data_IF_016297009378
#
_entry.id   IF_016297009378
#
_cell.length_a   1.000
_cell.length_b   1.000
_cell.length_c   1.000
_cell.angle_alpha   90.00
_cell.angle_beta   90.00
_cell.angle_gamma   90.00
#
_symmetry.space_group_name_H-M   'P 1'
#
loop_
_entity.id
_entity.type
_entity.pdbx_description
1 polymer ?
#
# COMPACT_ATOMS: atom_id res chain seq x y z
N UNK A 1 10.57 4.10 -0.85
CA UNK A 1 9.24 3.64 -2.25
C UNK A 1 9.49 4.50 -3.49
N UNK A 2 9.99 3.54 -4.72
CA UNK A 2 10.96 4.09 -5.95
C UNK A 2 9.61 4.62 -6.19
N UNK A 3 8.03 4.48 -6.11
CA UNK A 3 7.29 5.23 -7.02
C UNK A 3 7.37 6.84 -6.58
N UNK A 4 6.80 7.44 -7.61
CA UNK A 4 6.37 8.91 -7.30
C UNK A 4 5.40 9.61 -6.70
N UNK A 5 4.50 8.06 -6.63
CA UNK A 5 3.36 8.45 -5.58
C UNK A 5 3.23 9.24 -4.45
N UNK A 6 2.65 10.49 -4.49
CA UNK A 6 2.77 11.14 -3.57
C UNK A 6 1.28 11.72 -2.90
N UNK A 7 0.03 10.98 -3.45
CA UNK A 7 -1.27 11.22 -2.89
C UNK A 7 -1.20 10.14 -1.39
N UNK A 8 -2.36 10.63 -0.42
CA UNK A 8 -1.82 10.54 0.59
C UNK A 8 -3.60 9.68 0.79
N UNK A 9 -3.64 8.70 1.86
CA UNK A 9 -5.22 7.99 2.20
C UNK A 9 -5.90 9.06 2.33
N UNK A 10 -6.19 9.96 2.93
CA UNK A 10 -7.22 11.32 2.86
C UNK A 10 -7.74 11.49 1.62
N UNK A 11 -6.93 12.01 0.59
CA UNK A 11 -7.10 12.08 -0.78
C UNK A 11 -8.10 11.08 -1.44
N UNK A 12 -7.33 9.52 -1.28
CA UNK A 12 -8.16 8.25 -1.48
C UNK A 12 -9.28 8.58 -1.32
N UNK A 13 -9.91 8.54 -0.21
CA UNK A 13 -10.85 8.53 0.40
C UNK A 13 -12.06 9.29 -0.23
N UNK A 14 -11.55 10.58 -0.32
CA UNK A 14 -12.39 11.72 -0.95
C UNK A 14 -12.74 11.99 -2.37
N UNK A 15 -12.02 10.59 -2.92
CA UNK A 15 -11.93 10.55 -4.54
C UNK A 15 -12.44 9.85 -4.62
N UNK A 16 -12.99 9.02 -3.88
CA UNK A 16 -14.14 7.65 -3.88
C UNK A 16 -15.68 8.31 -4.08
N UNK A 17 -15.93 9.73 -3.44
CA UNK A 17 -17.10 10.42 -2.96
C UNK A 17 -17.83 10.38 -4.17
N UNK A 18 -17.30 11.19 -5.78
CA UNK A 18 -17.35 11.26 -6.66
C UNK A 18 -17.86 9.72 -7.21
N UNK A 19 -17.33 8.80 -7.40
CA UNK A 19 -17.52 7.27 -7.63
C UNK A 19 -18.82 7.39 -7.47
N UNK A 20 -18.90 7.06 -5.58
CA UNK A 20 -20.19 6.95 -5.56
C UNK A 20 -21.52 7.47 -5.51
N UNK A 21 -21.28 8.80 -5.59
CA UNK A 21 -22.36 9.47 -6.60
C UNK A 21 -22.75 9.53 -8.03
N UNK A 22 -21.76 9.53 -8.89
CA UNK A 22 -22.11 8.66 -10.16
C UNK A 22 -22.76 7.31 -10.30
N UNK A 23 -22.09 6.23 -9.42
CA UNK A 23 -22.85 4.79 -9.79
C UNK A 23 -24.18 4.71 -8.89
N UNK A 24 -24.23 6.01 -8.07
CA UNK A 24 -25.43 5.89 -6.78
C UNK A 24 -27.00 6.53 -7.76
N UNK A 25 -26.21 7.41 -8.89
CA UNK A 25 -27.17 7.87 -9.56
C UNK A 25 -27.66 6.78 -10.62
N UNK A 26 -26.87 6.02 -11.04
CA UNK A 26 -27.00 5.38 -11.58
C UNK A 26 -27.61 4.03 -11.66
N UNK A 27 -27.87 3.38 -10.21
CA UNK A 27 -28.81 2.74 -9.59
C UNK A 27 -30.08 3.49 -9.05
N UNK A 28 -30.02 4.66 -9.42
CA UNK A 28 -31.31 5.54 -8.68
C UNK A 28 -31.09 5.34 -7.42
N UNK A 29 -30.36 5.23 -6.85
CA UNK A 29 -30.22 5.20 -5.16
C UNK A 29 -30.89 6.76 -3.99
N UNK A 30 -31.76 6.45 -3.17
CA UNK A 30 -32.26 7.86 -2.82
C UNK A 30 -31.03 8.81 -2.01
N UNK A 31 -30.82 10.03 -1.81
CA UNK A 31 -29.96 10.33 -1.29
C UNK A 31 -29.43 9.84 0.37
N UNK A 32 -30.14 9.10 1.21
CA UNK A 32 -30.15 8.38 2.61
C UNK A 32 -29.24 7.14 2.00
N UNK A 33 -29.22 6.46 1.31
CA UNK A 33 -28.75 5.44 0.48
C UNK A 33 -27.25 6.25 0.01
N UNK A 34 -27.36 7.05 -0.67
CA UNK A 34 -25.97 7.70 -1.40
C UNK A 34 -25.38 8.11 -0.09
N UNK A 35 -25.76 8.52 0.82
CA UNK A 35 -24.92 9.15 2.25
C UNK A 35 -24.42 8.05 2.65
N UNK A 36 -25.54 7.17 2.96
CA UNK A 36 -25.16 6.09 3.71
C UNK A 36 -23.72 4.80 3.51
N UNK A 37 -23.58 5.07 1.90
CA UNK A 37 -22.31 4.66 0.82
C UNK A 37 -21.18 5.27 1.35
N UNK A 38 -21.44 7.16 1.36
CA UNK A 38 -20.18 7.80 1.21
C UNK A 38 -19.57 7.48 3.17
N UNK A 39 -20.58 7.22 4.25
CA UNK A 39 -20.55 7.00 5.33
C UNK A 39 -19.47 5.82 5.89
N UNK A 40 -20.20 4.56 5.39
CA UNK A 40 -19.26 3.76 4.69
C UNK A 40 -17.83 3.56 4.29
N UNK A 41 -17.44 4.36 3.32
CA UNK A 41 -16.28 4.36 2.55
C UNK A 41 -15.57 5.05 3.34
N UNK A 42 -15.75 5.95 4.00
CA UNK A 42 -15.30 7.01 4.92
C UNK A 42 -14.66 6.39 5.83
N UNK A 43 -15.30 5.04 6.57
CA UNK A 43 -14.79 4.14 7.59
C UNK A 43 -13.57 3.13 7.50
N UNK A 44 -13.36 2.90 6.40
CA UNK A 44 -12.44 1.86 5.57
C UNK A 44 -10.67 2.16 6.23
N UNK A 45 -10.23 3.08 5.34
CA UNK A 45 -9.15 3.48 5.89
C UNK A 45 -8.33 4.55 6.69
N UNK A 46 -9.54 4.81 7.73
CA UNK A 46 -8.48 5.88 8.57
C UNK A 46 -7.91 4.83 9.59
N UNK A 47 -8.28 3.78 9.95
CA UNK A 47 -7.09 3.26 10.72
C UNK A 47 -6.11 2.08 10.55
N UNK A 48 -5.72 2.55 9.06
CA UNK A 48 -4.27 2.04 8.83
C UNK A 48 -2.82 2.72 9.13
N UNK A 49 -1.72 2.17 9.78
CA UNK A 49 -1.16 2.53 10.55
C UNK A 49 0.06 3.14 9.85
N UNK A 50 1.30 3.53 10.06
CA UNK A 50 2.27 4.56 9.28
C UNK A 50 2.85 2.98 8.39
N UNK A 51 3.01 3.80 7.45
CA UNK A 51 3.62 2.72 5.93
C UNK A 51 2.19 1.86 5.67
N UNK A 52 0.87 1.78 5.99
CA UNK A 52 0.16 0.82 6.12
C UNK A 52 0.50 -0.97 5.67
N UNK A 53 0.04 -1.05 4.72
CA UNK A 53 0.56 -2.51 4.93
C UNK A 53 1.73 -3.17 5.09
N UNK A 54 2.56 -2.39 5.27
CA UNK A 54 4.06 -2.62 5.72
C UNK A 54 4.42 -3.01 7.15
N UNK A 55 3.38 -2.16 7.51
CA UNK A 55 3.21 -2.40 9.47
C UNK A 55 2.56 -3.60 9.65
N UNK A 56 1.32 -3.58 8.64
CA UNK A 56 0.29 -4.87 9.10
C UNK A 56 1.37 -6.33 9.02
N UNK A 57 2.27 -6.37 7.97
CA UNK A 57 3.20 -7.40 7.83
C UNK A 57 3.57 -7.82 8.91
N UNK A 58 4.21 -6.77 9.64
CA UNK A 58 4.75 -6.50 11.13
C UNK A 58 4.10 -7.19 12.14
N UNK A 59 2.45 -6.97 11.54
CA UNK A 59 1.80 -7.07 13.19
C UNK A 59 1.40 -8.90 12.91
N UNK A 60 0.97 -9.13 11.65
CA UNK A 60 0.23 -10.62 11.45
C UNK A 60 1.28 -11.23 10.75
N UNK A 61 1.88 -10.66 9.69
CA UNK A 61 2.93 -11.71 9.44
C UNK A 61 3.44 -11.25 7.55
N UNK A 62 4.72 -11.81 7.11
CA UNK A 62 4.73 -11.64 5.96
C UNK A 62 3.74 -12.37 5.01
N UNK A 63 2.84 -11.99 3.73
CA UNK A 63 1.83 -12.22 3.16
C UNK A 63 0.98 -12.84 3.36
N UNK A 64 0.61 -11.87 5.01
CA UNK A 64 -0.62 -12.19 5.37
C UNK A 64 -2.07 -11.15 5.21
N UNK A 65 -2.98 -11.32 5.92
CA UNK A 65 -3.80 -11.00 5.05
C UNK A 65 -4.32 -9.62 4.67
N UNK A 66 -3.36 -8.64 5.56
CA UNK A 66 -3.07 -7.45 5.80
C UNK A 66 -4.30 -6.95 5.46
N UNK A 67 -4.79 -7.36 6.68
CA UNK A 67 -6.46 -6.74 7.54
C UNK A 67 -6.77 -6.28 8.62
N UNK A 68 -5.38 -5.80 9.63
CA UNK A 68 -5.62 -5.11 10.70
C UNK A 68 -6.28 -4.05 10.88
N UNK A 69 -6.11 -3.29 9.77
CA UNK A 69 -6.63 -2.19 10.23
C UNK A 69 -8.25 -2.08 10.22
N UNK A 70 -8.99 -2.88 9.53
CA UNK A 70 -10.36 -3.36 9.48
C UNK A 70 -10.83 -3.64 10.77
N UNK A 71 -9.98 -4.33 11.34
CA UNK A 71 -10.06 -5.19 12.89
C UNK A 71 -9.58 -4.06 14.01
N UNK A 72 -8.95 -3.10 13.32
CA UNK A 72 -8.79 -1.88 14.70
C UNK A 72 -9.54 -0.95 14.61
N UNK A 73 -11.25 -0.28 13.39
CA UNK A 73 -11.54 0.20 12.98
C UNK A 73 -12.70 0.53 14.59
N UNK A 74 -13.39 -0.39 15.20
CA UNK A 74 -13.64 0.23 16.96
C UNK A 74 -13.32 0.75 17.99
N UNK A 75 -11.80 0.55 17.97
CA UNK A 75 -11.09 0.78 18.75
C UNK A 75 -10.73 2.50 18.10
N UNK A 76 -9.89 2.84 16.98
CA UNK A 76 -9.65 3.81 16.79
C UNK A 76 -10.78 5.09 16.73
N UNK A 77 -11.82 4.41 16.26
CA UNK A 77 -13.34 5.20 16.11
C UNK A 77 -13.52 5.55 17.58
N UNK A 78 -13.67 4.43 18.84
CA UNK A 78 -13.73 5.41 20.25
C UNK A 78 -13.01 6.32 20.33
N UNK A 79 -11.92 5.96 20.50
CA UNK A 79 -10.46 6.95 20.56
C UNK A 79 -10.43 8.13 19.75
N UNK A 80 -10.90 8.83 18.67
CA UNK A 80 -11.18 9.49 18.04
C UNK A 80 -12.25 10.52 18.34
N UNK A 81 -13.14 9.52 18.85
CA UNK A 81 -14.69 10.17 19.33
C UNK A 81 -15.85 9.80 17.79
N UNK A 82 -15.07 9.06 17.06
CA UNK A 82 -16.04 9.07 16.08
C UNK A 82 -17.37 8.23 16.35
N UNK A 83 -17.28 7.09 17.41
CA UNK A 83 -18.41 6.81 18.08
C UNK A 83 -19.00 7.48 18.26
N UNK A 84 -19.10 8.41 19.07
CA UNK A 84 -20.14 8.99 19.56
C UNK A 84 -21.11 9.84 18.35
N UNK A 85 -20.38 10.49 17.63
CA UNK A 85 -21.23 11.04 16.25
C UNK A 85 -22.27 9.76 15.61
N UNK A 86 -21.39 8.40 15.16
CA UNK A 86 -22.37 7.23 14.99
C UNK A 86 -23.15 6.89 15.61
N UNK A 87 -23.05 6.88 17.12
CA UNK A 87 -24.25 6.35 17.95
C UNK A 87 -25.33 7.63 17.95
N UNK A 88 -25.31 8.89 18.15
CA UNK A 88 -26.23 9.85 17.74
C UNK A 88 -26.93 9.79 16.90
N UNK A 89 -26.38 9.20 15.67
CA UNK A 89 -27.29 9.11 14.19
C UNK A 89 -27.30 7.64 14.29
N UNK A 90 -28.06 6.53 15.11
CA UNK A 90 -28.01 5.19 15.12
C UNK A 90 -26.96 4.20 14.09
N UNK A 91 -26.05 4.61 13.88
CA UNK A 91 -25.27 4.10 12.77
C UNK A 91 -24.44 3.00 13.75
N UNK A 92 -24.98 1.80 13.60
CA UNK A 92 -23.96 0.87 14.29
C UNK A 92 -22.49 0.16 13.10
N UNK A 93 -21.39 -0.19 14.23
CA UNK A 93 -20.23 -0.42 13.72
C UNK A 93 -19.91 -1.58 14.04
N UNK A 94 -18.64 -2.40 13.50
CA UNK A 94 -17.68 -3.26 13.58
C UNK A 94 -16.42 -3.05 13.03
N UNK A 95 -15.89 -4.07 12.54
CA UNK A 95 -14.87 -3.80 11.49
C UNK A 95 -15.23 -2.69 10.45
N UNK A 96 -16.41 -2.93 10.05
CA UNK A 96 -17.20 -1.57 9.19
C UNK A 96 -18.41 -0.92 9.81
N UNK A 97 -18.81 0.10 8.93
CA UNK A 97 -19.64 0.93 9.46
C UNK A 97 -20.96 0.77 8.55
N UNK A 98 -22.33 0.39 9.27
CA UNK A 98 -23.43 -0.22 8.94
C UNK A 98 -24.33 0.84 9.57
N UNK A 99 -24.99 1.56 8.21
CA UNK A 99 -25.80 2.56 8.80
C UNK A 99 -27.74 1.76 8.11
N UNK A 100 -28.53 1.76 9.57
CA UNK A 100 -29.65 0.74 9.66
C UNK A 100 -30.50 1.61 8.59
N UNK A 101 -31.05 0.32 7.88
CA UNK A 101 -32.09 0.21 6.74
C UNK A 101 -31.09 0.63 5.39
N UNK A 102 -30.06 0.79 5.38
CA UNK A 102 -29.37 0.64 3.75
C UNK A 102 -28.28 -0.01 3.91
N UNK A 103 -28.57 -1.01 2.37
CA UNK A 103 -27.58 -1.80 2.10
C UNK A 103 -26.23 -1.26 0.99
N UNK A 104 -24.97 -1.57 1.78
CA UNK A 104 -23.93 -1.10 0.95
C UNK A 104 -23.43 -2.22 -0.72
N UNK A 105 -23.51 -1.79 -1.86
CA UNK A 105 -23.70 -2.16 -2.61
C UNK A 105 -22.85 -3.13 -3.46
N UNK A 106 -21.92 -3.84 -3.97
CA UNK A 106 -20.76 -5.13 -4.25
C UNK A 106 -20.37 -3.80 -5.03
N UNK A 107 -20.73 -2.78 -6.19
CA UNK A 107 -19.82 -1.64 -6.66
C UNK A 107 -19.19 -0.73 -5.60
N UNK A 108 -19.30 -0.58 -4.63
CA UNK A 108 -18.91 0.16 -3.36
C UNK A 108 -18.35 -0.44 -2.70
N UNK A 109 -18.30 -1.64 -2.30
CA UNK A 109 -17.19 -2.34 -1.68
C UNK A 109 -17.96 -3.96 -2.21
N UNK A 110 -16.52 -4.76 -2.91
CA UNK A 110 -16.88 -6.33 -3.33
C UNK A 110 -16.38 -6.75 -2.36
N UNK A 111 -17.05 -7.91 -2.52
CA UNK A 111 -16.92 -8.73 -1.68
C UNK A 111 -15.90 -9.93 -2.01
N UNK A 112 -15.58 -9.66 -3.42
CA UNK A 112 -14.67 -10.63 -4.56
C UNK A 112 -13.52 -10.00 -4.66
N UNK A 113 -11.96 -10.24 -4.49
CA UNK A 113 -10.77 -9.98 -4.54
C UNK A 113 -10.41 -9.94 -6.21
N UNK A 114 -11.10 -10.01 -7.03
CA UNK A 114 -11.21 -10.18 -8.13
C UNK A 114 -12.16 -8.99 -9.36
N UNK A 115 -12.91 -8.67 -8.26
CA UNK A 115 -13.96 -7.91 -8.92
C UNK A 115 -13.70 -6.31 -8.58
N UNK A 116 -14.01 -5.26 -9.38
CA UNK A 116 -13.72 -4.01 -9.33
C UNK A 116 -14.64 -3.11 -8.06
N UNK A 117 -14.74 -2.29 -7.48
CA UNK A 117 -15.34 -1.47 -6.22
C UNK A 117 -14.93 -0.03 -6.67
N UNK A 118 -15.46 0.53 -5.58
CA UNK A 118 -15.00 2.32 -5.60
C UNK A 118 -13.13 2.29 -5.43
N UNK A 119 -12.97 1.39 -4.38
CA UNK A 119 -11.64 1.67 -3.95
C UNK A 119 -10.43 1.58 -4.53
N UNK A 120 -10.81 0.33 -5.32
CA UNK A 120 -9.71 0.05 -6.50
C UNK A 120 -9.93 0.60 -7.56
N UNK A 121 -11.17 1.53 -8.04
CA UNK A 121 -11.09 2.33 -9.65
C UNK A 121 -10.48 3.76 -8.95
N UNK A 122 -11.02 3.94 -7.72
CA UNK A 122 -10.16 5.16 -7.65
C UNK A 122 -8.44 4.94 -7.31
N UNK A 123 -8.22 4.15 -6.59
CA UNK A 123 -6.11 3.83 -6.59
C UNK A 123 -5.51 3.93 -8.15
N UNK A 124 -6.37 2.83 -9.28
CA UNK A 124 -6.33 2.63 -10.14
C UNK A 124 -5.85 4.00 -10.68
N UNK A 125 -7.18 4.94 -10.91
CA UNK A 125 -7.28 5.90 -11.38
C UNK A 125 -6.31 7.11 -10.70
N UNK A 126 -6.04 6.86 -9.92
CA UNK A 126 -4.95 7.98 -9.38
C UNK A 126 -3.50 7.46 -9.49
N UNK A 127 -3.40 6.25 -9.49
CA UNK A 127 -1.87 5.90 -9.79
C UNK A 127 -1.57 6.19 -11.49
N UNK A 128 -2.26 5.43 -12.28
CA UNK A 128 -2.55 4.95 -13.65
C UNK A 128 -2.09 6.88 -14.12
N UNK A 129 -3.24 7.65 -13.73
CA UNK A 129 -3.48 8.87 -14.00
C UNK A 129 -1.97 9.87 -13.64
N UNK A 130 -1.50 9.41 -12.38
CA UNK A 130 0.18 10.18 -12.05
C UNK A 130 1.31 9.80 -13.03
N UNK A 131 1.24 8.34 -13.23
CA UNK A 131 1.99 7.79 -14.89
C UNK A 131 2.12 8.60 -16.06
N UNK A 132 0.92 9.03 -16.64
CA UNK A 132 0.44 9.02 -17.92
C UNK A 132 -0.18 10.05 -18.09
N UNK A 133 -1.01 10.71 -17.07
CA UNK A 133 -2.00 12.05 -17.57
C UNK A 133 -1.25 13.16 -16.95
N UNK A 134 0.65 13.67 -17.59
CA UNK A 134 1.79 14.60 -17.28
C UNK A 134 2.16 14.92 -19.35
N UNK A 135 2.64 16.47 -18.87
CA UNK A 135 2.64 16.68 -20.73
C UNK A 135 4.04 16.26 -21.05
N UNK A 136 4.63 15.68 -20.26
CA UNK A 136 5.70 14.57 -20.60
C UNK A 136 6.02 13.33 -21.02
N UNK A 137 4.90 12.51 -21.06
CA UNK A 137 3.99 11.59 -21.59
C UNK A 137 3.11 11.45 -22.83
N UNK A 138 3.80 10.61 -23.44
CA UNK A 138 3.30 10.31 -25.16
C UNK A 138 1.75 10.84 -25.43
N UNK A 139 0.95 11.71 -25.87
CA UNK A 139 -0.19 11.98 -26.55
C UNK A 139 -0.88 10.74 -26.58
N UNK A 140 -0.92 10.30 -27.06
CA UNK A 140 -1.69 8.84 -27.51
C UNK A 140 -1.76 7.65 -26.27
N UNK A 141 -1.18 7.54 -25.55
CA UNK A 141 -0.64 6.82 -24.28
C UNK A 141 -1.38 7.66 -22.97
N UNK A 142 -1.61 8.63 -23.10
CA UNK A 142 -2.33 9.83 -22.44
C UNK A 142 -3.82 9.26 -22.50
N UNK A 143 -4.07 9.62 -24.10
CA UNK A 143 -5.79 9.74 -24.21
C UNK A 143 -6.07 8.11 -24.13
N UNK A 144 -5.55 7.05 -24.38
CA UNK A 144 -5.96 5.80 -24.21
C UNK A 144 -5.97 5.62 -22.95
N UNK A 145 -5.66 5.89 -21.76
CA UNK A 145 -5.90 5.54 -20.39
C UNK A 145 -6.79 6.65 -19.98
N UNK A 146 -6.94 8.03 -20.36
CA UNK A 146 -7.87 9.02 -19.69
C UNK A 146 -9.04 7.87 -20.60
N UNK A 147 -9.27 7.68 -21.45
CA UNK A 147 -10.73 6.79 -21.97
C UNK A 147 -10.89 5.47 -21.48
N UNK A 148 -10.09 4.94 -21.46
CA UNK A 148 -10.34 3.70 -20.45
C UNK A 148 -11.00 3.70 -18.56
N UNK A 149 -10.48 5.17 -18.78
CA UNK A 149 -10.88 5.17 -17.24
C UNK A 149 -12.14 6.20 -16.92
N UNK A 150 -13.00 6.65 -18.33
CA UNK A 150 -13.95 7.52 -18.29
C UNK A 150 -14.80 6.83 -17.39
N UNK A 151 -15.94 7.58 -16.79
CA UNK A 151 -16.99 6.80 -16.57
C UNK A 151 -17.70 6.22 -17.14
N UNK A 152 -18.32 6.70 -18.21
CA UNK A 152 -19.03 6.13 -19.55
C UNK A 152 -18.63 5.10 -20.18
N UNK A 153 -17.11 4.13 -19.21
CA UNK A 153 -17.19 3.04 -19.90
C UNK A 153 -17.82 2.06 -18.96
N UNK A 154 -18.23 2.31 -17.66
CA UNK A 154 -18.92 1.40 -16.70
C UNK A 154 -20.35 1.62 -16.48
N UNK A 155 -20.45 0.50 -16.42
CA UNK A 155 -22.29 0.39 -15.84
C UNK A 155 -22.04 -0.88 -14.72
N UNK A 156 -23.51 -0.78 -14.00
CA UNK A 156 -23.80 -1.91 -13.01
C UNK A 156 -24.53 -2.70 -13.92
N UNK A 157 -23.90 -4.19 -12.90
CA UNK A 157 -24.71 -5.35 -13.55
C UNK A 157 -26.33 -5.60 -13.03
N UNK A 158 -27.35 -6.37 -13.08
CA UNK A 158 -28.06 -6.51 -12.26
C UNK A 158 -28.37 -6.65 -10.84
N UNK A 159 -26.94 -7.48 -10.15
CA UNK A 159 -26.55 -7.71 -9.16
C UNK A 159 -26.22 -6.81 -8.37
N UNK A 160 -25.86 -5.55 -9.18
CA UNK A 160 -24.88 -4.36 -8.48
C UNK A 160 -23.81 -4.82 -8.09
N UNK A 161 -22.82 -5.01 -9.14
CA UNK A 161 -21.60 -5.31 -9.29
C UNK A 161 -21.25 -4.21 -10.60
N UNK A 162 -19.70 -3.86 -10.47
CA UNK A 162 -19.34 -3.15 -11.15
C UNK A 162 -18.96 -3.47 -12.57
N UNK A 163 -18.56 -3.61 -13.40
CA UNK A 163 -18.65 -4.06 -14.97
C UNK A 163 -18.51 -3.16 -16.13
N UNK A 164 -17.70 -3.40 -16.84
CA UNK A 164 -17.02 -2.40 -18.36
C UNK A 164 -17.79 -3.40 -18.99
N UNK A 165 -18.08 -1.52 -20.33
CA UNK A 165 -19.05 -1.49 -21.46
C UNK A 165 -18.66 -2.65 -22.63
N UNK A 166 -17.36 -2.23 -22.36
CA UNK A 166 -16.09 -2.72 -23.28
C UNK A 166 -15.00 -3.34 -23.25
N UNK A 167 -14.45 -4.53 -24.06
CA UNK A 167 -13.48 -5.32 -23.32
C UNK A 167 -12.03 -4.65 -23.78
N UNK A 168 -11.85 -4.19 -24.18
CA UNK A 168 -10.36 -3.38 -24.63
C UNK A 168 -10.47 -1.78 -23.84
N UNK A 169 -11.31 -1.47 -23.02
CA UNK A 169 -11.60 -0.89 -21.90
C UNK A 169 -11.18 -1.24 -20.64
N UNK A 170 -11.65 -2.87 -20.37
CA UNK A 170 -11.20 -3.54 -19.02
C UNK A 170 -9.97 -3.93 -19.23
N UNK A 171 -9.69 -4.36 -20.37
CA UNK A 171 -8.02 -5.02 -20.67
C UNK A 171 -7.34 -3.98 -20.36
N UNK A 172 -7.48 -2.57 -20.84
CA UNK A 172 -6.51 -1.69 -20.62
C UNK A 172 -6.65 -0.91 -18.98
N UNK A 173 -7.61 -1.47 -18.47
CA UNK A 173 -7.61 -1.15 -16.49
C UNK A 173 -6.87 -2.31 -16.14
N UNK A 174 -6.95 -3.33 -16.73
CA UNK A 174 -6.56 -4.78 -15.72
C UNK A 174 -4.83 -4.86 -16.27
N UNK A 175 -4.63 -4.21 -17.74
CA UNK A 175 -3.03 -4.12 -17.44
C UNK A 175 -2.13 -3.00 -16.81
N UNK A 176 -2.75 -1.87 -16.88
CA UNK A 176 -2.59 -0.98 -15.58
C UNK A 176 -2.38 -1.26 -14.40
N UNK A 177 -3.30 -1.92 -13.24
CA UNK A 177 -3.15 -2.52 -12.26
C UNK A 177 -2.08 -3.73 -12.25
N UNK A 178 -1.63 -4.50 -13.13
CA UNK A 178 -0.69 -5.68 -13.94
C UNK A 178 0.69 -4.70 -13.40
N UNK A 179 0.76 -3.59 -13.89
CA UNK A 179 2.08 -2.76 -13.93
C UNK A 179 2.28 -2.32 -12.72
N UNK A 180 0.97 -2.16 -12.05
CA UNK A 180 1.11 -1.10 -9.90
C UNK A 180 1.97 -2.44 -9.81
N UNK A 181 1.47 -3.56 -10.00
CA UNK A 181 2.34 -5.00 -9.49
C UNK A 181 3.94 -5.02 -9.41
N UNK A 182 4.51 -4.66 -10.48
CA UNK A 182 5.81 -4.42 -11.62
C UNK A 182 6.81 -2.91 -10.18
N UNK A 183 5.80 -2.35 -9.66
CA UNK A 183 6.12 -1.09 -9.00
C UNK A 183 6.03 -1.27 -7.30
N UNK A 184 5.59 -1.98 -7.25
CA UNK A 184 5.27 -2.29 -5.48
C UNK A 184 5.19 -3.42 -4.85
N UNK A 185 4.27 -4.53 -4.63
CA UNK A 185 4.61 -5.99 -4.05
C UNK A 185 5.20 -6.31 -4.42
N UNK A 186 4.92 -6.66 -5.41
CA UNK A 186 5.64 -7.82 -6.47
C UNK A 186 6.98 -7.69 -6.69
N UNK A 187 7.31 -6.11 -7.10
CA UNK A 187 9.24 -5.81 -6.90
C UNK A 187 10.34 -6.39 -5.95
N UNK A 188 11.07 -7.03 -6.82
CA UNK A 188 12.29 -7.71 -5.50
C UNK A 188 12.67 -6.85 -4.99
N UNK A 189 13.16 -5.34 -5.32
CA UNK A 189 13.73 -4.40 -4.43
C UNK A 189 12.79 -3.76 -3.44
N UNK A 190 11.45 -3.92 -3.89
CA UNK A 190 10.81 -3.44 -2.82
C UNK A 190 10.09 -4.56 -1.38
N UNK A 191 9.93 -5.67 -2.07
CA UNK A 191 10.02 -6.69 -1.00
C UNK A 191 11.68 -6.19 0.32
N UNK A 192 12.17 -5.94 -0.54
CA UNK A 192 13.44 -6.00 0.05
C UNK A 192 13.55 -4.62 1.21
N UNK A 193 12.39 -3.52 0.88
CA UNK A 193 12.40 -2.04 0.92
C UNK A 193 11.52 -2.05 2.30
N UNK A 194 10.67 -2.86 1.58
CA UNK A 194 9.28 -3.41 2.89
C UNK A 194 9.92 -4.11 4.08
N UNK A 195 11.32 -5.22 4.11
CA UNK A 195 11.75 -5.72 5.17
C UNK A 195 12.72 -5.27 5.91
N UNK A 196 13.52 -3.94 5.32
CA UNK A 196 14.37 -3.24 5.82
C UNK A 196 13.56 -1.68 6.51
N UNK A 197 12.25 -1.54 5.87
CA UNK A 197 11.68 -0.58 6.42
C UNK A 197 10.75 -0.98 7.89
N UNK A 198 10.43 -2.33 7.79
CA UNK A 198 10.28 -2.60 8.92
C UNK A 198 10.99 -2.63 9.82
N UNK A 199 12.34 -3.21 9.85
CA UNK A 199 13.52 -2.98 10.66
C UNK A 199 13.98 -1.57 11.71
N UNK A 200 13.56 -0.63 10.27
CA UNK A 200 13.88 0.55 10.58
C UNK A 200 13.25 1.29 11.97
N UNK A 201 11.50 0.91 11.31
CA UNK A 201 10.72 0.98 12.52
C UNK A 201 10.62 1.00 13.85
N UNK A 202 10.87 -0.41 14.07
CA UNK A 202 11.18 -1.04 15.10
C UNK A 202 12.33 -0.35 15.62
N UNK A 203 13.21 -0.29 15.43
CA UNK A 203 14.83 0.10 15.53
C UNK A 203 14.40 1.93 15.88
N UNK A 204 13.56 2.28 15.47
CA UNK A 204 13.48 3.74 15.82
C UNK A 204 12.49 3.80 16.74
N UNK A 205 11.58 2.65 17.12
CA UNK A 205 10.87 3.08 18.16
C UNK A 205 11.73 2.30 19.85
N UNK A 206 12.24 1.17 19.43
CA UNK A 206 12.33 0.64 21.18
C UNK A 206 13.95 1.78 21.00
N UNK A 207 14.59 2.29 20.44
CA UNK A 207 15.69 3.33 20.43
C UNK A 207 14.87 4.86 20.47
N UNK A 208 13.59 5.05 20.83
CA UNK A 208 12.82 6.12 21.16
C UNK A 208 13.45 7.35 20.43
N UNK A 209 13.45 6.98 19.22
CA UNK A 209 13.73 8.41 18.29
C UNK A 209 12.71 9.06 17.43
N UNK A 210 11.40 8.63 17.99
CA UNK A 210 10.47 9.47 17.30
C UNK A 210 10.15 10.11 18.59
N UNK A 211 10.54 11.62 18.62
CA UNK A 211 10.34 13.05 18.95
C UNK A 211 9.30 13.00 19.78
N UNK A 212 8.21 12.42 19.28
CA UNK A 212 6.65 12.55 20.25
C UNK A 212 6.55 11.51 21.13
N UNK A 213 7.45 10.69 21.90
CA UNK A 213 7.29 9.49 22.33
C UNK A 213 7.09 9.75 23.84
N UNK A 214 8.44 10.62 24.29
CA UNK A 214 8.69 11.34 25.54
C UNK A 214 7.28 11.98 25.90
N UNK A 215 6.54 12.93 25.61
CA UNK A 215 5.23 13.35 25.71
C UNK A 215 4.49 12.83 25.47
N UNK A 216 4.42 11.37 25.11
CA UNK A 216 3.12 10.62 25.30
C UNK A 216 3.35 9.46 26.47
N UNK A 217 4.48 8.96 26.44
CA UNK A 217 4.66 7.78 27.66
C UNK A 217 5.66 8.07 28.78
N UNK A 218 5.90 9.63 29.00
CA UNK A 218 6.94 9.94 30.09
C UNK A 218 7.85 9.01 29.88
N UNK A 219 8.98 8.67 28.28
CA UNK A 219 10.21 8.17 28.93
C UNK A 219 10.11 6.23 29.40
N UNK A 220 8.78 5.82 29.28
CA UNK A 220 8.83 4.62 29.56
C UNK A 220 8.21 3.86 28.30
N UNK A 221 8.85 3.15 27.38
CA UNK A 221 8.53 2.28 25.76
C UNK A 221 7.31 1.49 26.48
N UNK A 222 6.50 1.86 26.19
CA UNK A 222 5.18 0.90 25.70
C UNK A 222 4.97 -0.40 24.90
N UNK A 223 4.20 -1.13 25.06
CA UNK A 223 4.01 -2.36 23.55
C UNK A 223 4.49 -1.34 22.80
N UNK A 224 5.22 -2.01 21.75
CA UNK A 224 6.03 -1.10 20.09
C UNK A 224 5.19 -0.71 19.60
N UNK A 225 3.94 -2.13 19.24
CA UNK A 225 2.96 -1.68 18.21
C UNK A 225 1.75 -1.02 18.26
N UNK A 226 2.07 0.17 19.59
CA UNK A 226 1.31 1.16 19.95
C UNK A 226 1.56 2.74 19.14
N UNK A 227 2.65 2.59 19.08
CA UNK A 227 3.66 3.58 18.28
C UNK A 227 3.51 3.32 16.85
N UNK A 228 3.00 2.37 16.32
CA UNK A 228 2.84 2.20 14.71
C UNK A 228 1.48 3.14 14.43
N UNK A 229 0.95 3.90 14.93
CA UNK A 229 -0.35 5.24 14.53
C UNK A 229 0.33 6.53 14.73
N UNK A 230 1.73 6.58 14.36
CA UNK A 230 2.26 7.84 14.04
C UNK A 230 2.25 8.33 12.30
N UNK A 231 3.02 8.83 11.76
CA UNK A 231 2.91 8.89 10.72
C UNK A 231 4.02 8.52 9.81
N UNK A 232 3.75 8.46 8.81
CA UNK A 232 5.57 7.84 8.14
C UNK A 232 5.93 8.81 8.07
N UNK A 233 6.05 10.37 7.69
CA UNK A 233 7.17 11.39 7.78
C UNK A 233 8.33 10.96 9.32
N UNK A 234 7.24 10.92 10.66
CA UNK A 234 7.34 10.26 11.42
C UNK A 234 8.89 9.28 11.36
N UNK A 235 8.70 8.50 11.02
CA UNK A 235 9.69 7.08 10.97
C UNK A 235 10.76 8.21 10.11
N UNK A 236 10.37 8.24 8.75
CA UNK A 236 10.89 8.68 7.62
C UNK A 236 12.32 9.80 7.91
N UNK A 237 11.62 10.61 8.96
CA UNK A 237 13.20 11.43 9.37
C UNK A 237 13.89 10.95 10.60
N UNK A 238 13.17 9.92 11.79
CA UNK A 238 13.79 9.20 12.47
C UNK A 238 15.10 8.14 11.94
N UNK A 239 14.69 7.95 10.49
CA UNK A 239 16.01 7.21 9.86
C UNK A 239 17.02 8.08 8.89
N UNK A 240 16.93 9.49 9.26
CA UNK A 240 17.79 10.43 8.62
C UNK A 240 18.76 10.41 9.34
N UNK A 241 19.95 9.38 9.34
CA UNK A 241 20.98 9.97 9.96
C UNK A 241 21.76 11.01 8.89
N UNK A 242 22.21 12.08 9.67
CA UNK A 242 22.99 12.99 9.59
C UNK A 242 24.69 12.31 9.83
N UNK A 243 26.06 12.85 8.96
CA UNK A 243 27.27 11.84 9.46
C UNK A 243 27.36 12.58 10.30
N UNK A 244 27.61 11.51 11.41
CA UNK A 244 27.76 11.35 13.00
C UNK A 244 27.27 9.84 14.31
N UNK A 245 26.34 8.91 12.82
CA UNK A 245 26.20 7.80 13.71
C UNK A 245 26.03 7.40 14.79
N UNK A 246 24.46 8.26 15.26
CA UNK A 246 24.19 7.33 16.58
C UNK A 246 23.74 6.25 16.57
N UNK A 247 23.60 5.70 15.51
CA UNK A 247 23.18 4.21 15.85
C UNK A 247 23.61 3.53 14.25
N UNK A 248 24.74 2.88 13.82
CA UNK A 248 25.26 2.22 12.67
C UNK A 248 24.18 1.58 12.17
N UNK A 249 23.15 0.46 12.95
CA UNK A 249 22.49 -0.22 12.40
C UNK A 249 21.40 0.72 11.39
N UNK A 250 21.06 1.55 12.19
CA UNK A 250 19.92 2.80 11.08
C UNK A 250 20.80 2.93 9.95
N UNK A 251 22.09 3.10 10.36
CA UNK A 251 22.73 4.24 9.15
C UNK A 251 22.59 3.08 8.32
N UNK A 252 22.82 1.57 7.96
CA UNK A 252 23.02 1.20 7.33
C UNK A 252 22.30 0.85 6.42
N UNK A 253 20.90 0.78 7.18
CA UNK A 253 19.18 0.64 6.75
C UNK A 253 19.43 1.74 6.02
N UNK A 254 19.25 2.85 6.39
CA UNK A 254 18.77 4.66 5.49
C UNK A 254 19.72 4.10 4.09
N UNK A 255 21.29 3.88 4.36
CA UNK A 255 21.98 3.95 3.15
C UNK A 255 21.14 3.17 2.02
N UNK A 256 20.99 1.90 2.42
CA UNK A 256 20.74 0.73 1.64
C UNK A 256 19.06 1.26 0.90
N UNK A 257 18.18 1.42 1.65
CA UNK A 257 17.02 2.17 1.51
C UNK A 257 16.70 3.59 0.40
N UNK A 258 18.10 4.55 0.88
CA UNK A 258 18.26 5.90 -0.05
C UNK A 258 18.63 5.45 -1.47
N UNK A 259 19.68 4.87 -1.74
CA UNK A 259 20.21 4.48 -2.31
C UNK A 259 20.07 3.78 -3.91
N UNK A 260 19.13 2.61 -3.26
CA UNK A 260 18.48 1.57 -4.11
C UNK A 260 17.34 2.57 -4.44
N UNK A 261 16.15 3.23 -3.69
CA UNK A 261 15.43 3.52 -4.01
C UNK A 261 15.42 4.79 -5.19
N UNK A 262 16.87 5.52 -5.15
CA UNK A 262 16.71 7.00 -6.05
C UNK A 262 17.60 6.02 -7.27
N UNK A 263 18.12 4.51 -7.09
CA UNK A 263 18.00 4.36 -8.52
C UNK A 263 16.98 3.94 -8.80
N UNK A 264 16.15 3.23 -8.39
CA UNK A 264 14.85 2.63 -9.19
C UNK A 264 14.23 3.59 -9.15
N UNK A 265 14.04 4.65 -8.69
CA UNK A 265 13.40 6.04 -9.36
C UNK A 265 14.06 6.70 -10.85
N UNK A 266 15.31 6.50 -10.95
CA UNK A 266 15.85 6.93 -11.97
C UNK A 266 15.83 5.91 -13.38
N UNK A 267 15.39 4.48 -12.85
CA UNK A 267 15.23 3.49 -13.50
C UNK A 267 13.97 3.64 -14.10
N UNK A 268 12.72 3.97 -13.19
CA UNK A 268 11.18 4.11 -14.09
C UNK A 268 11.29 4.82 -14.72
N UNK A 269 11.85 6.29 -14.72
CA UNK A 269 11.79 7.37 -15.38
C UNK A 269 12.63 7.45 -16.89
N UNK A 270 13.72 6.71 -16.62
CA UNK A 270 14.80 6.21 -18.09
C UNK A 270 14.33 5.40 -18.64
N UNK A 271 13.60 4.33 -17.99
CA UNK A 271 13.08 3.05 -18.90
C UNK A 271 12.11 2.44 -18.83
N UNK A 272 11.24 2.47 -17.53
CA UNK A 272 10.52 1.34 -17.38
C UNK A 272 9.03 2.32 -17.81
N UNK A 273 9.14 3.78 -17.76
CA UNK A 273 7.87 4.49 -18.62
C UNK A 273 7.94 3.95 -19.69
N UNK A 274 8.74 3.87 -20.28
CA UNK A 274 8.49 3.83 -22.30
C UNK A 274 8.18 2.30 -22.22
N UNK A 275 8.75 1.17 -21.59
CA UNK A 275 8.03 -0.23 -21.91
C UNK A 275 6.78 -0.45 -21.51
N UNK A 276 6.03 0.31 -20.03
CA UNK A 276 4.97 0.33 -19.79
C UNK A 276 3.87 0.98 -20.66
N UNK A 277 4.36 1.81 -21.55
CA UNK A 277 3.71 2.69 -22.22
C UNK A 277 3.31 2.15 -23.58
N UNK A 278 4.49 1.31 -23.89
CA UNK A 278 4.52 -0.01 -24.83
C UNK A 278 3.16 -0.85 -25.08
N UNK A 279 3.45 -1.70 -23.33
CA UNK A 279 2.79 -2.55 -23.25
C UNK A 279 0.63 -2.38 -23.07
N UNK A 280 1.08 -1.02 -22.88
CA UNK A 280 -0.66 -0.42 -22.45
C UNK A 280 -0.81 0.11 -24.14
N UNK A 281 -0.16 0.09 -24.68
CA UNK A 281 -0.48 0.57 -26.75
C UNK A 281 -0.66 -0.82 -27.11
N UNK A 282 0.06 -1.99 -26.69
CA UNK A 282 -0.10 -3.28 -27.51
C UNK A 282 -1.11 -4.29 -26.80
N UNK A 283 -2.52 -4.18 -27.20
CA UNK A 283 -3.29 -5.15 -26.87
C UNK A 283 -3.39 -6.60 -27.14
N UNK A 284 -1.88 -6.82 -28.04
CA UNK A 284 -1.84 -8.15 -28.64
C UNK A 284 -0.56 -8.75 -27.34
N UNK A 285 -0.13 -7.65 -26.56
CA UNK A 285 1.08 -7.83 -25.82
C UNK A 285 0.64 -9.17 -24.87
N UNK A 286 2.30 -10.84 -25.30
CA UNK A 286 2.02 -11.89 -24.79
C UNK A 286 2.45 -11.95 -23.74
N UNK A 287 3.42 -11.30 -23.36
CA UNK A 287 4.51 -11.27 -22.11
C UNK A 287 3.73 -10.19 -20.85
N UNK A 288 4.23 -10.27 -19.97
CA UNK A 288 4.11 -9.48 -18.72
C UNK A 288 5.23 -8.63 -18.84
N UNK A 289 5.49 -7.23 -18.82
CA UNK A 289 6.70 -6.69 -18.54
C UNK A 289 7.11 -6.84 -17.20
N UNK A 290 7.80 -7.61 -16.91
CA UNK A 290 8.42 -8.15 -15.74
C UNK A 290 9.60 -8.21 -15.44
N UNK A 291 10.08 -7.68 -14.00
CA UNK A 291 11.39 -7.31 -13.65
C UNK A 291 11.40 -8.98 -13.65
N UNK A 292 10.58 -9.80 -13.40
CA UNK A 292 11.42 -11.63 -13.36
C UNK A 292 11.94 -12.09 -14.12
N UNK A 293 11.29 -11.33 -15.81
CA UNK A 293 11.58 -12.19 -17.16
C UNK A 293 12.85 -11.56 -17.47
N UNK A 294 13.10 -10.20 -17.22
CA UNK A 294 14.03 -9.67 -17.90
C UNK A 294 14.57 -8.39 -17.01
N UNK A 295 15.47 -8.68 -16.49
CA UNK A 295 15.82 -7.86 -15.04
C UNK A 295 17.37 -7.32 -16.04
N UNK A 296 16.60 -6.21 -16.85
CA UNK A 296 17.41 -4.92 -17.21
C UNK A 296 18.02 -4.28 -16.15
N UNK A 297 18.36 -4.55 -15.58
CA UNK A 297 19.06 -3.79 -14.00
C UNK A 297 20.41 -3.03 -14.39
N UNK A 298 20.40 -1.82 -14.77
CA UNK A 298 21.77 -1.56 -14.26
C UNK A 298 22.48 -1.29 -12.96
N UNK A 299 23.60 -2.09 -12.71
CA UNK A 299 23.90 -2.18 -11.11
C UNK A 299 24.80 -0.92 -10.92
N UNK A 300 24.65 -0.31 -9.98
CA UNK A 300 25.73 0.90 -9.95
C UNK A 300 25.78 1.36 -8.13
N UNK A 301 26.19 0.67 -8.05
CA UNK A 301 26.14 1.40 -6.20
C UNK A 301 27.39 2.13 -6.06
N UNK A 302 27.23 2.92 -5.13
CA UNK A 302 28.72 3.36 -4.37
C UNK A 302 29.19 2.25 -3.32
N UNK A 303 30.25 2.82 -2.64
CA UNK A 303 31.46 1.83 -2.41
C UNK A 303 31.05 1.21 -1.63
N UNK A 304 30.30 1.61 -0.62
CA UNK A 304 29.91 0.66 0.77
C UNK A 304 29.20 -0.13 1.11
N UNK A 305 28.10 -0.30 0.11
CA UNK A 305 27.08 -1.58 0.79
C UNK A 305 26.45 -1.36 -0.77
N UNK A 306 25.48 -2.79 -0.89
CA UNK A 306 24.80 -3.16 -2.22
C UNK A 306 24.16 -4.62 -1.70
N UNK A 307 23.18 -4.07 -2.23
CA UNK A 307 21.44 -5.27 -2.82
C UNK A 307 21.69 -5.97 -3.95
N UNK A 308 21.21 -7.37 -3.41
CA UNK A 308 21.01 -8.31 -4.86
C UNK A 308 19.71 -8.63 -4.32
N UNK A 309 19.02 -8.92 -5.52
CA UNK A 309 17.46 -9.93 -5.04
C UNK A 309 17.94 -10.68 -6.70
N UNK A 310 17.42 -12.28 -5.97
CA UNK A 310 17.84 -13.10 -7.15
C UNK A 310 15.78 -14.11 -6.69
N UNK A 311 15.59 -14.21 -8.20
CA UNK A 311 14.32 -14.80 -7.89
C UNK A 311 14.48 -16.03 -7.89
N UNK A 312 13.54 -16.73 -7.38
CA UNK A 312 13.72 -18.08 -6.17
C UNK A 312 12.62 -19.11 -6.37
N UNK A 313 12.42 -20.21 -7.37
CA UNK A 313 10.97 -20.91 -6.85
C UNK A 313 11.62 -21.57 -5.69
N UNK A 314 10.26 -21.46 -4.80
CA UNK A 314 10.04 -22.30 -3.67
C UNK A 314 9.51 -23.47 -3.68
N UNK A 315 10.11 -24.25 -3.25
CA UNK A 315 9.41 -25.94 -2.25
C UNK A 315 8.24 -25.53 -1.86
N UNK A 316 7.67 -26.91 -1.20
CA UNK A 316 6.03 -26.59 -1.04
C UNK A 316 7.10 -26.37 0.82
N UNK A 317 8.22 -27.33 1.56
CA UNK A 317 8.24 -26.81 2.70
C UNK A 317 8.48 -25.24 2.93
N UNK A 318 8.99 -24.81 1.81
CA UNK A 318 9.97 -23.39 1.92
C UNK A 318 8.78 -22.65 1.77
N UNK A 319 7.58 -22.79 1.11
CA UNK A 319 6.00 -22.08 1.13
C UNK A 319 5.86 -21.93 2.56
N UNK A 320 5.54 -23.51 3.43
CA UNK A 320 4.90 -23.53 4.18
C UNK A 320 5.61 -23.07 6.02
N UNK A 321 7.02 -23.13 5.44
CA UNK A 321 7.70 -22.03 6.23
C UNK A 321 7.75 -20.91 6.45
N UNK A 322 7.34 -20.03 5.16
CA UNK A 322 7.58 -18.76 5.00
C UNK A 322 5.49 -18.00 5.06
N UNK A 323 5.04 -18.82 5.07
CA UNK A 323 3.94 -18.73 5.83
C UNK A 323 3.65 -18.64 7.34
N UNK A 324 4.60 -18.88 7.85
CA UNK A 324 4.76 -19.03 9.42
C UNK A 324 5.41 -17.52 9.95
N UNK A 325 6.28 -17.49 9.43
CA UNK A 325 7.01 -16.44 9.90
C UNK A 325 6.42 -14.88 9.57
N UNK A 326 6.65 -14.31 10.73
CA UNK A 326 6.35 -13.07 10.82
C UNK A 326 6.65 -11.84 9.96
N UNK A 327 8.13 -12.25 10.07
CA UNK A 327 9.22 -11.36 9.31
C UNK A 327 10.62 -12.37 8.94
N UNK A 328 10.70 -12.08 7.61
CA UNK A 328 11.74 -13.06 6.65
C UNK A 328 13.21 -13.04 8.04
N UNK A 329 13.90 -14.05 8.19
CA UNK A 329 14.63 -14.15 8.80
C UNK A 329 16.13 -13.96 8.25
N UNK A 330 17.07 -13.71 8.49
CA UNK A 330 18.84 -14.09 7.95
C UNK A 330 18.81 -15.78 7.67
N UNK A 331 19.31 -16.15 6.90
CA UNK A 331 19.56 -17.59 6.38
C UNK A 331 20.50 -18.31 7.53
N UNK A 332 20.67 -19.21 8.29
CA UNK A 332 21.53 -19.94 9.03
C UNK A 332 22.64 -20.58 8.33
N UNK A 333 24.10 -20.06 8.54
CA UNK A 333 25.11 -20.86 8.37
C UNK A 333 26.02 -19.88 7.46
N UNK A 334 25.19 -19.03 6.54
CA UNK A 334 26.22 -18.47 5.94
C UNK A 334 26.86 -16.92 6.51
N UNK A 335 28.03 -16.93 5.92
CA UNK A 335 28.73 -15.77 5.84
C UNK A 335 28.02 -14.82 4.79
N UNK A 336 27.38 -15.11 4.34
CA UNK A 336 26.01 -14.15 3.18
C UNK A 336 24.75 -13.59 4.09
N UNK A 337 24.68 -12.55 4.21
CA UNK A 337 23.67 -11.84 4.54
C UNK A 337 22.43 -11.54 3.98
N UNK A 338 22.06 -13.15 3.57
CA UNK A 338 20.52 -13.28 2.48
C UNK A 338 19.56 -13.94 3.93
N UNK A 339 18.20 -13.58 3.08
CA UNK A 339 17.27 -14.01 3.38
C UNK A 339 16.26 -14.25 2.02
N UNK A 340 15.17 -14.94 2.80
CA UNK A 340 14.58 -15.53 1.41
C UNK A 340 13.17 -14.80 1.86
N UNK A 341 12.44 -13.55 0.95
CA UNK A 341 11.10 -13.39 1.64
C UNK A 341 10.45 -13.81 0.66
N UNK A 342 9.20 -15.13 1.23
CA UNK A 342 7.85 -15.39 0.38
C UNK A 342 6.75 -14.54 -0.43
N UNK A 343 6.06 -14.64 -0.79
CA UNK A 343 4.84 -13.81 -1.84
C UNK A 343 4.05 -13.27 -1.00
N UNK A 344 4.09 -12.27 -1.29
CA UNK A 344 2.95 -11.22 -1.02
C UNK A 344 1.81 -11.27 -1.46
N UNK A 345 0.31 -10.67 -1.09
CA UNK A 345 -0.70 -10.70 -1.27
C UNK A 345 -1.44 -10.00 -2.81
N UNK A 346 -1.71 -11.01 -3.52
CA UNK A 346 -1.85 -10.84 -5.17
C UNK A 346 -2.67 -10.02 -5.07
N UNK A 347 -2.70 -9.04 -6.02
CA UNK A 347 -3.57 -7.56 -6.55
C UNK A 347 -3.99 -7.65 -8.02
N UNK A 348 -4.61 -8.85 -8.45
CA UNK A 348 -4.92 -8.99 -10.21
C UNK A 348 -6.49 -8.46 -9.52
N UNK A 349 -6.92 -8.07 -10.63
CA UNK A 349 -8.49 -8.04 -11.26
C UNK A 349 -8.88 -8.74 -12.38
N UNK A 350 -9.83 -9.42 -12.31
CA UNK A 350 -10.34 -10.18 -13.39
C UNK A 350 -12.02 -9.64 -13.24
N UNK A 351 -12.28 -8.74 -13.99
CA UNK A 351 -13.39 -7.40 -14.14
C UNK A 351 -14.62 -8.31 -15.15
N UNK A 352 -15.85 -7.86 -14.55
CA UNK A 352 -16.51 -8.16 -15.70
C UNK A 352 -16.79 -7.28 -16.79
N UNK A 353 -17.14 -7.81 -17.63
CA UNK A 353 -17.41 -7.38 -19.20
C UNK A 353 -18.45 -7.48 -19.52
N UNK A 354 -19.15 -6.55 -20.43
CA UNK A 354 -20.72 -7.00 -21.18
C UNK A 354 -20.28 -7.47 -22.54
N UNK A 355 -21.17 -8.37 -22.78
CA UNK A 355 -20.90 -9.10 -23.83
C UNK A 355 -22.67 -9.94 -24.09
N UNK A 356 -23.01 -8.48 -25.29
CA UNK A 356 -24.41 -8.24 -25.87
C UNK A 356 -25.43 -8.28 -24.91
N UNK A 357 -26.07 -9.27 -24.28
CA UNK A 357 -26.74 -8.82 -23.11
C UNK A 357 -26.99 -9.80 -21.57
N UNK A 358 -25.04 -10.20 -21.49
CA UNK A 358 -24.72 -10.87 -20.67
C UNK A 358 -23.37 -10.31 -19.88
N UNK A 359 -23.15 -10.77 -18.78
CA UNK A 359 -21.77 -10.19 -18.28
C UNK A 359 -20.93 -11.80 -18.49
N UNK A 360 -19.84 -11.09 -18.19
CA UNK A 360 -18.53 -12.47 -18.43
C UNK A 360 -17.22 -11.80 -18.06
N UNK A 361 -16.06 -12.36 -17.73
CA UNK A 361 -14.74 -12.23 -16.93
C UNK A 361 -14.03 -11.97 -18.34
N UNK A 362 -13.13 -10.65 -17.87
CA UNK A 362 -12.45 -10.45 -18.86
C UNK A 362 -11.38 -11.76 -19.11
N UNK A 363 -11.08 -12.43 -18.67
CA UNK A 363 -10.15 -13.56 -18.93
C UNK A 363 -10.87 -14.45 -19.85
N UNK A 364 -12.22 -14.94 -19.50
CA UNK A 364 -13.02 -15.19 -20.97
C UNK A 364 -13.06 -14.64 -21.94
N UNK A 365 -13.47 -13.03 -22.02
CA UNK A 365 -13.59 -12.49 -23.27
C UNK A 365 -12.09 -12.19 -23.98
N UNK A 366 -10.89 -12.21 -23.80
CA UNK A 366 -10.09 -11.63 -23.81
C UNK A 366 -8.81 -12.80 -23.58
N UNK A 367 -8.42 -13.69 -24.28
CA UNK A 367 -7.45 -15.15 -24.01
C UNK A 367 -6.16 -14.51 -23.79
N UNK A 368 -5.68 -13.23 -24.37
CA UNK A 368 -4.55 -12.38 -24.01
C UNK A 368 -4.20 -11.87 -22.87
N UNK A 369 -5.57 -11.80 -22.33
CA UNK A 369 -5.89 -11.00 -20.60
C UNK A 369 -6.00 -12.47 -20.15
N UNK A 370 -6.10 -13.45 -20.20
CA UNK A 370 -5.99 -14.78 -20.01
C UNK A 370 -4.50 -15.29 -19.14
N UNK A 371 -3.55 -15.04 -20.41
CA UNK A 371 -2.18 -15.65 -20.40
C UNK A 371 -1.65 -14.47 -19.52
N UNK A 372 -1.83 -13.39 -19.86
CA UNK A 372 -1.02 -12.61 -19.06
C UNK A 372 -1.15 -12.45 -17.35
N UNK A 373 -2.58 -12.75 -16.88
CA UNK A 373 -2.64 -13.09 -15.66
C UNK A 373 -2.09 -14.30 -15.28
N UNK A 374 -2.24 -15.44 -15.87
CA UNK A 374 -1.77 -17.03 -15.15
C UNK A 374 -0.05 -16.24 -15.14
N UNK A 375 0.14 -15.61 -15.58
CA UNK A 375 1.60 -15.37 -16.19
C UNK A 375 1.80 -14.56 -14.77
N UNK A 376 1.44 -13.42 -14.54
CA UNK A 376 1.11 -12.48 -12.81
C UNK A 376 1.16 -12.97 -11.98
N UNK A 377 0.06 -14.60 -11.97
CA UNK A 377 0.17 -14.95 -10.98
C UNK A 377 1.21 -15.92 -10.27
N UNK A 378 1.63 -16.51 -11.82
CA UNK A 378 2.67 -17.61 -11.32
C UNK A 378 4.24 -16.73 -10.92
N UNK A 379 4.44 -15.63 -11.36
CA UNK A 379 5.50 -14.97 -11.24
C UNK A 379 5.07 -14.24 -9.75
N UNK A 380 4.00 -13.84 -8.75
CA UNK A 380 3.75 -13.34 -7.73
C UNK A 380 3.91 -14.68 -6.64
N UNK A 381 3.75 -15.38 -7.27
CA UNK A 381 3.88 -17.15 -6.62
C UNK A 381 5.57 -16.92 -6.12
N UNK A 382 6.40 -16.33 -6.68
CA UNK A 382 7.88 -16.82 -6.59
C UNK A 382 8.48 -16.15 -5.44
N UNK A 383 9.34 -16.73 -4.70
CA UNK A 383 9.93 -15.91 -3.35
C UNK A 383 11.14 -15.02 -4.20
N UNK A 384 11.40 -14.51 -3.17
CA UNK A 384 12.66 -13.38 -3.74
C UNK A 384 14.19 -13.51 -2.48
N UNK A 385 14.83 -13.92 -2.87
CA UNK A 385 16.21 -13.85 -2.59
C UNK A 385 17.10 -12.86 -2.31
N UNK A 386 17.47 -11.87 -1.06
CA UNK A 386 18.08 -10.79 -0.87
C UNK A 386 19.21 -10.94 -0.38
N UNK A 387 20.11 -10.58 -0.95
CA UNK A 387 21.23 -10.47 -0.28
C UNK A 387 22.14 -9.13 -0.27
N UNK A 388 22.56 -9.22 1.01
CA UNK A 388 23.62 -7.73 1.18
C UNK A 388 25.20 -7.92 1.48
N UNK A 389 25.73 -7.35 0.44
CA UNK A 389 27.04 -6.67 0.83
C UNK A 389 27.48 -5.42 1.23
N UNK A 390 28.90 -5.35 2.05
CA UNK A 390 29.24 -4.45 2.32
C UNK A 390 30.65 -4.63 2.44
N UNK A 391 31.20 -3.35 2.09
CA UNK A 391 32.55 -2.86 1.90
C UNK A 391 33.43 -3.32 3.23
N UNK A 392 32.87 -3.16 4.29
CA UNK A 392 33.81 -3.61 5.68
C UNK A 392 33.11 -4.88 6.26
N UNK A 393 33.67 -5.67 6.33
CA UNK A 393 33.71 -6.50 7.55
C UNK A 393 32.53 -5.80 8.91
N UNK A 394 33.08 -4.67 9.39
CA UNK A 394 32.63 -4.58 10.76
C UNK A 394 31.31 -4.19 10.41
N UNK A 395 30.77 -3.52 9.00
CA UNK A 395 29.15 -3.41 8.75
C UNK A 395 28.30 -4.63 8.51
N UNK A 396 29.46 -5.19 7.68
CA UNK A 396 28.39 -6.90 7.36
C UNK A 396 28.25 -7.32 8.78
N UNK A 397 28.64 -7.33 10.17
CA UNK A 397 28.73 -7.81 11.66
C UNK A 397 27.66 -7.02 12.27
N UNK A 398 27.59 -5.52 12.02
CA UNK A 398 26.66 -4.62 12.52
C UNK A 398 25.83 -5.21 12.10
N UNK A 399 25.48 -5.21 10.51
CA UNK A 399 24.22 -5.67 10.23
C UNK A 399 23.42 -6.47 11.09
N UNK A 400 23.92 -7.66 10.71
CA UNK A 400 23.79 -8.92 11.10
C UNK A 400 23.61 -8.98 12.23
N UNK A 401 23.97 -8.65 13.47
CA UNK A 401 23.81 -8.77 14.85
C UNK A 401 22.63 -7.23 14.78
N UNK A 402 22.21 -6.44 14.36
CA UNK A 402 21.01 -5.45 14.26
C UNK A 402 19.74 -5.84 13.42
N UNK A 403 20.04 -6.75 12.77
CA UNK A 403 18.59 -7.63 12.39
C UNK A 403 18.40 -8.90 13.45
N UNK A 404 19.08 -9.61 13.65
CA UNK A 404 18.98 -10.42 15.25
C UNK A 404 18.26 -9.87 16.18
N UNK A 405 19.01 -8.80 16.31
CA UNK A 405 18.40 -7.99 18.30
C UNK A 405 17.78 -7.82 17.68
N UNK A 406 17.36 -6.86 16.25
CA UNK A 406 15.76 -6.10 16.41
C UNK A 406 14.76 -6.57 16.54
N UNK A 407 14.60 -7.96 15.87
CA UNK A 407 13.43 -8.69 16.09
C UNK A 407 13.12 -9.37 17.43
N UNK A 408 14.28 -9.74 18.23
CA UNK A 408 14.48 -10.62 19.39
C UNK A 408 14.12 -9.54 20.31
N UNK A 409 14.37 -8.31 20.46
CA UNK A 409 13.87 -7.20 21.64
C UNK A 409 12.79 -6.44 21.33
N UNK A 410 12.18 -6.52 19.84
CA UNK A 410 10.77 -6.07 19.59
C UNK A 410 9.73 -6.98 20.08
N UNK A 411 9.96 -8.36 19.98
CA UNK A 411 8.94 -9.12 20.19
C UNK A 411 9.17 -9.40 22.11
N UNK A 412 10.24 -9.23 22.86
CA UNK A 412 10.41 -9.12 24.17
C UNK A 412 9.94 -7.68 24.56
N UNK A 413 9.57 -6.82 23.72
CA UNK A 413 9.46 -5.97 24.56
C UNK A 413 7.76 -5.80 24.14
N UNK A 414 6.72 -6.12 23.70
CA UNK A 414 5.84 -6.50 23.02
C UNK A 414 4.82 -7.37 24.09
N UNK A 415 5.81 -8.58 24.25
CA UNK A 415 5.19 -9.24 24.96
C UNK A 415 5.24 -8.96 26.79
N UNK A 416 6.57 -7.97 26.80
CA UNK A 416 6.79 -7.46 28.49
C UNK A 416 6.40 -6.50 28.87
N UNK A 417 6.64 -5.65 27.77
CA UNK A 417 6.00 -4.05 28.49
C UNK A 417 4.38 -4.39 28.40
N UNK A 418 4.49 -3.05 29.79
CA UNK A 418 2.69 -2.46 29.99
C UNK A 418 2.03 -1.98 28.62
N UNK A 419 0.47 -1.95 28.17
CA UNK A 419 -0.23 -1.65 27.37
C UNK A 419 -0.22 0.36 27.75
N UNK A 420 -0.73 1.19 26.50
CA UNK A 420 -0.70 2.35 26.74
C UNK A 420 -2.09 2.52 27.36
N UNK A 421 -2.39 3.45 28.31
CA UNK A 421 -4.06 3.46 28.32
C UNK A 421 -4.80 4.35 27.35
N UNK A 422 -5.59 4.39 27.17
CA UNK A 422 -6.65 5.19 26.45
C UNK A 422 -6.29 6.27 26.25
N UNK A 423 -6.16 7.45 27.42
CA UNK A 423 -5.67 8.64 27.10
C UNK A 423 -4.36 8.69 26.04
N UNK A 424 -3.48 8.14 26.38
CA UNK A 424 -1.97 7.73 25.55
C UNK A 424 -2.14 7.08 24.58
N UNK A 425 -3.08 6.65 23.91
CA UNK A 425 -3.44 5.93 22.54
C UNK A 425 -3.83 7.02 21.81
N UNK A 426 -5.12 7.90 22.58
CA UNK A 426 -5.84 8.70 21.82
C UNK A 426 -4.80 9.68 21.53
N UNK A 427 -4.12 10.20 22.17
CA UNK A 427 -2.81 11.00 22.22
C UNK A 427 -2.16 11.00 21.16
N UNK A 428 -1.69 9.72 20.46
CA UNK A 428 -1.31 9.60 19.67
C UNK A 428 -1.82 9.80 18.29
N UNK A 429 -3.29 9.51 18.51
CA UNK A 429 -3.86 9.87 17.17
C UNK A 429 -4.11 11.09 16.79
N UNK A 430 -4.20 12.03 18.01
CA UNK A 430 -4.36 13.75 17.86
C UNK A 430 -3.25 13.91 17.26
N UNK A 431 -1.92 13.57 17.93
CA UNK A 431 -0.71 14.14 17.35
C UNK A 431 -0.43 13.77 16.18
N UNK A 432 -0.51 12.81 15.55
CA UNK A 432 -0.31 11.85 13.94
C UNK A 432 -1.19 12.87 12.97
N UNK A 433 -2.39 13.43 13.65
CA UNK A 433 -3.28 14.66 13.02
C UNK A 433 -2.86 16.01 12.29
N UNK A 434 -2.86 16.09 13.79
CA UNK A 434 -2.13 17.24 14.03
C UNK A 434 -0.75 17.62 13.20
N UNK A 435 0.05 16.65 12.93
CA UNK A 435 1.40 16.65 12.23
C UNK A 435 0.77 16.33 10.66
N UNK A 436 -0.15 15.40 10.18
CA UNK A 436 -0.40 15.18 9.16
C UNK A 436 -0.37 16.84 8.42
N UNK A 437 -2.06 17.15 8.88
CA UNK A 437 -2.46 18.48 8.53
C UNK A 437 -1.53 19.93 8.24
N UNK A 438 -0.31 19.66 9.35
CA UNK A 438 0.67 20.15 9.04
C UNK A 438 1.91 20.36 8.01
N UNK A 439 2.11 18.41 7.33
CA UNK A 439 2.42 18.39 6.88
C UNK A 439 1.96 18.99 4.86
N UNK A 440 0.68 18.70 5.37
CA UNK A 440 -0.38 19.15 4.18
C UNK A 440 -0.03 20.80 3.34
N UNK A 441 -0.08 21.40 4.63
CA UNK A 441 -0.01 22.77 4.49
C UNK A 441 0.89 23.00 4.17
N UNK A 442 2.08 22.52 4.86
CA UNK A 442 3.64 22.85 3.96
C UNK A 442 4.02 22.48 2.84
N UNK A 443 3.59 21.43 2.25
CA UNK A 443 3.39 20.36 1.20
C UNK A 443 2.74 21.84 -0.21
N UNK A 444 1.93 22.53 0.24
CA UNK A 444 1.33 22.96 -0.38
C UNK A 444 0.07 22.02 -0.97
N UNK A 445 -0.17 21.11 -0.92
CA UNK A 445 -0.98 20.50 -1.21
C UNK A 445 -2.58 20.99 -0.44
N UNK A 446 -3.12 21.56 -0.64
CA UNK A 446 -4.33 21.75 -0.58
C UNK A 446 -5.30 21.26 -1.69
N UNK A 447 -5.36 19.99 -1.19
CA UNK A 447 -6.98 19.15 -1.57
C UNK A 447 -8.17 20.17 -1.18
N UNK A 448 -7.90 20.71 -0.18
CA UNK A 448 -8.77 20.88 0.79
C UNK A 448 -9.74 22.65 0.83
N UNK A 449 -8.59 23.51 0.09
CA UNK A 449 -9.62 24.62 0.46
C UNK A 449 -10.48 25.33 -0.05
N UNK A 450 -10.71 24.05 -1.25
CA UNK A 450 -12.27 24.41 -1.88
C UNK A 450 -13.34 24.09 -1.88
N UNK A 451 -13.52 23.11 -0.97
CA UNK A 451 -14.87 22.37 -0.38
C UNK A 451 -14.94 22.13 1.01
N UNK A 452 -14.15 21.55 1.90
CA UNK A 452 -14.45 21.16 3.20
C UNK A 452 -14.58 22.52 3.93
N UNK A 453 -13.89 23.83 3.45
CA UNK A 453 -14.37 25.07 3.88
C UNK A 453 -15.35 25.61 2.88
N UNK A 454 -16.46 25.06 2.57
CA UNK A 454 -17.61 26.13 2.49
C UNK A 454 -18.50 24.72 2.77
N UNK A 455 -18.23 23.58 3.51
CA UNK A 455 -19.03 22.56 4.10
C UNK A 455 -18.77 23.23 5.67
N UNK A 456 -17.32 23.19 6.23
CA UNK A 456 -17.34 24.43 7.36
C UNK A 456 -18.24 25.68 7.56
N UNK A 457 -18.44 26.35 6.70
CA UNK A 457 -18.83 27.40 6.67
C UNK A 457 -20.44 27.34 6.44
N UNK A 458 -21.15 26.18 5.70
CA UNK A 458 -22.40 25.81 5.64
C UNK A 458 -23.42 25.36 7.09
N UNK A 459 -22.42 24.45 7.63
CA UNK A 459 -22.44 23.94 8.88
C UNK A 459 -22.82 24.89 10.04
N UNK A 460 -22.10 25.77 9.32
CA UNK A 460 -21.95 27.02 11.29
C UNK A 460 -23.41 27.86 10.16
#
# INVERSE_FOLDING_TARGET
MPNLASFNRECGVLEQHPLVEHFGAMQKLDRGHIDAIHIATEGDDPTHTAFSHKLELAIQRWGGPEDNHEHKFPLLAELGGTTAVLDDHQVTYDERIHVKGYHVPEWAHATTREDLDVDRLQYIAAEALLWFDHDAADPAVRARVKDALDLGNFELTPDGQLAFTDADHALVVSKLLMLFSTEHWNDPINRAHLHLGIHGVQRNIMERRLAWMDEIDRGETRKPTNYFYGIDQDFTDALSTGPGHSDEFVYLISNILNESGMQERRRFVEYRLAEYTRFIMDDSAQNYPSEYLEPKRVEFGPRSSSMHTEVVELSDEQKTQLASVKVPQLEKGNDDLSYIAGPLKNRYIDPLVRQGNTYVRLSDAKPVYARLRAEQEYLQSLGVRVSFAFATHGYARQFRDGMKRNDAEFERLQQSASDMTHDQKRRIIEQAAQRSIKLCHQAGVVVLKGEAQRFLEEVR
#
